data_IF_601306882002
#
_entry.id   IF_601306882002
#
_cell.length_a   1.000
_cell.length_b   1.000
_cell.length_c   1.000
_cell.angle_alpha   90.00
_cell.angle_beta   90.00
_cell.angle_gamma   90.00
#
_symmetry.space_group_name_H-M   'P 1'
#
loop_
_entity.id
_entity.type
_entity.pdbx_description
1 polymer ?
#
# COMPACT_ATOMS: atom_id res chain seq x y z
N UNK A 1 47.61 3.12 7.50
CA UNK A 1 46.50 3.33 6.81
C UNK A 1 46.07 2.12 5.84
N UNK A 2 45.43 1.61 6.31
CA UNK A 2 44.61 -0.02 5.27
C UNK A 2 42.91 0.21 6.06
N UNK A 3 42.24 -0.08 4.87
CA UNK A 3 41.30 -0.89 4.70
C UNK A 3 40.34 -1.24 5.92
N UNK A 4 39.32 0.32 5.81
CA UNK A 4 38.28 0.36 6.94
C UNK A 4 36.22 0.28 5.84
N UNK A 5 36.48 -0.02 4.95
CA UNK A 5 35.80 -0.53 3.98
C UNK A 5 34.87 -1.39 3.61
N UNK A 6 35.30 -2.40 3.94
CA UNK A 6 35.13 -3.57 4.10
C UNK A 6 34.04 -4.34 5.26
N UNK A 7 33.78 -3.77 6.42
CA UNK A 7 32.93 -4.75 7.31
C UNK A 7 31.29 -4.71 6.69
N UNK A 8 30.57 -3.39 6.12
CA UNK A 8 29.39 -3.25 6.09
C UNK A 8 28.63 -3.91 4.85
N UNK A 9 29.11 -4.75 3.73
CA UNK A 9 29.34 -5.92 2.43
C UNK A 9 29.18 -7.01 3.25
N UNK A 10 29.73 -7.80 4.30
CA UNK A 10 30.45 -8.68 4.93
C UNK A 10 29.08 -9.19 5.76
N UNK A 11 29.15 -7.90 6.37
CA UNK A 11 27.33 -8.42 7.71
C UNK A 11 26.25 -8.16 6.97
N UNK A 12 26.11 -7.67 6.04
CA UNK A 12 24.71 -7.66 4.84
C UNK A 12 24.67 -9.14 4.76
N UNK A 13 26.06 -9.75 3.84
CA UNK A 13 26.06 -11.12 3.47
C UNK A 13 25.60 -12.21 4.28
N UNK A 14 26.30 -12.11 5.69
CA UNK A 14 25.98 -12.89 7.13
C UNK A 14 24.67 -12.54 7.38
N UNK A 15 24.21 -11.49 7.55
CA UNK A 15 22.70 -11.43 7.86
C UNK A 15 21.47 -12.54 6.56
N UNK A 16 21.87 -12.09 5.33
CA UNK A 16 21.36 -12.88 4.35
C UNK A 16 21.81 -14.89 4.65
N UNK A 17 22.76 -15.11 4.62
CA UNK A 17 23.16 -16.42 5.03
C UNK A 17 22.62 -16.98 6.18
N UNK A 18 22.07 -16.43 6.93
CA UNK A 18 21.16 -16.54 8.57
C UNK A 18 20.19 -17.26 7.72
N UNK A 19 19.16 -16.35 7.16
CA UNK A 19 17.91 -16.16 6.45
C UNK A 19 17.87 -17.47 5.55
N UNK A 20 18.90 -17.52 4.85
CA UNK A 20 18.89 -18.71 3.74
C UNK A 20 18.94 -20.07 4.38
N UNK A 21 20.04 -19.82 5.96
CA UNK A 21 20.20 -21.19 6.55
C UNK A 21 18.64 -21.77 7.50
N UNK A 22 18.38 -20.76 7.41
CA UNK A 22 16.97 -20.71 8.24
C UNK A 22 15.86 -21.52 7.76
N UNK A 23 15.33 -21.00 6.38
CA UNK A 23 14.78 -20.93 5.28
C UNK A 23 15.23 -22.58 5.03
N UNK A 24 16.30 -23.16 4.95
CA UNK A 24 16.69 -24.75 4.28
C UNK A 24 16.65 -25.67 5.65
N UNK A 25 16.83 -25.07 6.85
CA UNK A 25 16.65 -25.33 8.36
C UNK A 25 14.73 -25.89 8.14
N UNK A 26 14.29 -25.12 8.26
CA UNK A 26 12.11 -25.34 7.81
C UNK A 26 12.02 -26.17 6.78
N UNK A 27 12.94 -26.19 5.35
CA UNK A 27 12.81 -27.69 4.62
C UNK A 27 13.19 -28.45 5.16
N UNK A 28 14.00 -28.66 5.91
CA UNK A 28 14.59 -30.13 6.48
C UNK A 28 13.59 -30.58 7.40
N UNK A 29 12.80 -30.14 8.28
CA UNK A 29 12.06 -29.91 9.21
C UNK A 29 10.90 -30.85 8.82
N UNK A 30 10.30 -30.19 7.48
CA UNK A 30 8.86 -30.62 6.59
C UNK A 30 8.78 -32.37 6.69
N UNK A 31 9.09 -33.17 7.93
CA UNK A 31 8.29 -34.59 7.79
C UNK A 31 6.82 -34.81 7.92
N UNK A 32 6.51 -36.07 7.41
CA UNK A 32 5.41 -36.58 7.77
C UNK A 32 4.13 -35.37 7.82
N UNK A 33 3.14 -35.72 8.16
CA UNK A 33 1.90 -34.80 8.15
C UNK A 33 1.99 -33.13 7.64
N UNK A 34 3.25 -32.77 8.29
CA UNK A 34 3.66 -30.96 8.11
C UNK A 34 3.77 -30.86 6.43
N UNK A 35 4.45 -32.15 5.59
CA UNK A 35 5.07 -32.73 4.47
C UNK A 35 3.31 -32.72 3.35
N UNK A 36 2.39 -33.33 4.16
CA UNK A 36 1.08 -33.27 3.17
C UNK A 36 0.38 -32.02 3.21
N UNK A 37 0.08 -31.59 4.46
CA UNK A 37 -0.39 -30.55 4.82
C UNK A 37 0.14 -29.25 3.64
N UNK A 38 1.71 -29.09 3.79
CA UNK A 38 1.99 -27.91 2.73
C UNK A 38 1.75 -28.76 1.16
N UNK A 39 1.85 -29.55 0.68
CA UNK A 39 1.62 -30.61 -0.70
C UNK A 39 0.08 -29.32 -0.74
N UNK A 40 -0.72 -30.08 0.20
CA UNK A 40 -2.34 -29.68 -0.08
C UNK A 40 -2.58 -28.29 -0.12
N UNK A 41 -1.64 -27.57 0.85
CA UNK A 41 -1.82 -26.05 0.20
C UNK A 41 -1.17 -25.61 -1.00
N UNK A 42 -0.34 -26.00 -1.01
CA UNK A 42 0.56 -25.30 -2.72
C UNK A 42 -0.54 -26.42 -3.76
N UNK A 43 -1.28 -27.18 -3.49
CA UNK A 43 -2.28 -27.79 -4.70
C UNK A 43 -3.36 -26.99 -4.81
N UNK A 44 -3.71 -26.68 -3.61
CA UNK A 44 -5.08 -25.89 -3.65
C UNK A 44 -4.66 -24.40 -4.22
N UNK A 45 -3.46 -24.01 -3.65
CA UNK A 45 -3.15 -22.16 -4.23
C UNK A 45 -2.74 -22.31 -6.00
N UNK A 46 -2.40 -23.40 -6.57
CA UNK A 46 -2.29 -23.89 -8.06
C UNK A 46 -3.47 -23.96 -8.98
N UNK A 47 -4.44 -24.66 -7.81
CA UNK A 47 -5.83 -24.83 -8.33
C UNK A 47 -6.45 -23.55 -8.37
N UNK A 48 -6.41 -22.48 -7.46
CA UNK A 48 -6.49 -21.40 -7.47
C UNK A 48 -6.17 -20.17 -8.57
N UNK A 49 -4.88 -20.37 -8.59
CA UNK A 49 -4.27 -19.82 -9.58
C UNK A 49 -4.57 -20.13 -11.30
N UNK A 50 -4.60 -21.27 -11.33
CA UNK A 50 -5.49 -22.01 -12.88
C UNK A 50 -6.59 -21.01 -13.08
N UNK A 51 -7.66 -21.30 -12.06
CA UNK A 51 -8.99 -20.98 -12.09
C UNK A 51 -8.96 -19.12 -12.79
N UNK A 52 -7.76 -18.82 -11.59
CA UNK A 52 -7.41 -16.89 -12.19
C UNK A 52 -7.18 -17.33 -13.47
N UNK A 53 -6.18 -17.58 -14.14
CA UNK A 53 -5.35 -17.68 -15.61
C UNK A 53 -6.83 -17.71 -16.37
N UNK A 54 -7.44 -19.32 -16.32
CA UNK A 54 -8.20 -19.06 -17.17
C UNK A 54 -9.29 -18.06 -17.31
N UNK A 55 -10.15 -17.48 -15.97
CA UNK A 55 -10.65 -16.39 -16.22
C UNK A 55 -10.18 -14.40 -17.10
N UNK A 56 -9.08 -14.74 -16.58
CA UNK A 56 -8.25 -13.70 -17.10
C UNK A 56 -7.98 -13.80 -18.91
N UNK A 57 -7.76 -15.31 -19.23
CA UNK A 57 -7.21 -15.50 -20.69
C UNK A 57 -8.88 -15.54 -21.39
N UNK A 58 -9.75 -15.73 -20.50
CA UNK A 58 -10.95 -15.70 -21.25
C UNK A 58 -11.27 -14.26 -21.35
N UNK A 59 -11.37 -13.36 -20.51
CA UNK A 59 -11.45 -12.52 -20.47
C UNK A 59 -10.76 -11.00 -21.62
N UNK A 60 -9.21 -11.66 -21.42
CA UNK A 60 -8.34 -10.80 -22.49
C UNK A 60 -8.78 -11.30 -23.99
N UNK A 61 -8.78 -12.44 -24.23
CA UNK A 61 -9.34 -12.82 -25.69
C UNK A 61 -11.12 -12.22 -26.08
N UNK A 62 -11.61 -12.23 -24.78
CA UNK A 62 -13.32 -11.42 -26.07
C UNK A 62 -13.02 -10.09 -25.93
N UNK A 63 -11.55 -9.77 -24.97
CA UNK A 63 -11.45 -7.75 -25.56
C UNK A 63 -10.85 -7.78 -26.67
N UNK A 64 -10.00 -8.75 -26.82
CA UNK A 64 -9.04 -8.72 -28.01
C UNK A 64 -10.18 -8.77 -29.71
N UNK A 65 -11.41 -9.43 -29.27
CA UNK A 65 -11.87 -9.70 -30.57
C UNK A 65 -13.18 -8.90 -31.02
N UNK A 66 -12.98 -7.74 -30.45
CA UNK A 66 -13.14 -6.29 -30.26
C UNK A 66 -12.55 -5.62 -31.45
N UNK A 67 -12.68 -5.64 -32.84
CA UNK A 67 -11.91 -4.78 -34.04
C UNK A 67 -11.85 -3.10 -33.42
N UNK A 68 -10.84 -3.12 -33.51
CA UNK A 68 -10.13 -1.15 -33.54
C UNK A 68 -9.81 -1.35 -31.68
N UNK A 69 -10.68 -1.24 -30.67
CA UNK A 69 -10.70 -0.82 -29.26
C UNK A 69 -9.14 -1.97 -28.73
N UNK A 70 -9.63 -3.40 -29.20
CA UNK A 70 -9.46 -4.72 -28.24
C UNK A 70 -7.58 -4.43 -27.61
N UNK A 71 -6.80 -3.99 -28.57
CA UNK A 71 -5.23 -3.91 -28.67
C UNK A 71 -5.05 -3.06 -27.19
N UNK A 72 -5.87 -1.97 -27.48
CA UNK A 72 -5.48 -0.77 -26.78
C UNK A 72 -5.99 -0.75 -25.62
N UNK A 73 -6.94 -1.14 -25.17
CA UNK A 73 -8.09 -1.83 -24.07
C UNK A 73 -6.76 -2.65 -22.96
N UNK A 74 -6.56 -3.92 -23.76
CA UNK A 74 -5.78 -4.89 -23.09
C UNK A 74 -4.27 -4.19 -22.51
N UNK A 75 -3.45 -3.17 -23.07
CA UNK A 75 -2.90 -2.13 -22.65
C UNK A 75 -3.25 -1.67 -20.90
N UNK A 76 -4.56 -0.80 -21.78
CA UNK A 76 -4.67 -0.17 -21.00
C UNK A 76 -5.13 -0.87 -19.16
N UNK A 77 -6.12 -1.84 -19.36
CA UNK A 77 -6.50 -2.67 -18.65
C UNK A 77 -5.18 -3.59 -17.14
N UNK A 78 -3.90 -3.79 -17.98
CA UNK A 78 -2.68 -3.84 -17.71
C UNK A 78 -2.01 -2.92 -16.79
N UNK A 79 -2.22 -1.25 -17.28
CA UNK A 79 -1.97 -0.27 -16.35
C UNK A 79 -2.70 0.01 -15.40
N UNK A 80 -3.96 -0.35 -15.06
CA UNK A 80 -4.78 -0.26 -14.12
C UNK A 80 -4.25 -1.25 -13.68
N UNK A 81 -4.24 -2.12 -13.90
CA UNK A 81 -3.63 -3.79 -12.89
C UNK A 81 -2.44 -3.34 -12.18
N UNK A 82 -1.29 -2.64 -12.77
CA UNK A 82 -0.40 -2.62 -12.04
C UNK A 82 -0.42 -1.40 -11.45
N UNK A 83 -1.34 -0.51 -11.84
CA UNK A 83 -1.39 0.51 -10.94
C UNK A 83 -1.96 0.14 -9.59
N UNK A 84 -2.79 -0.38 -9.47
CA UNK A 84 -3.57 -1.23 -8.35
C UNK A 84 -2.68 -2.12 -7.53
N UNK A 85 -2.07 -2.65 -8.24
CA UNK A 85 -0.85 -3.77 -7.23
C UNK A 85 0.29 -2.50 -6.72
N UNK A 86 0.92 -1.62 -7.54
CA UNK A 86 1.90 -0.54 -7.08
C UNK A 86 0.55 -0.34 -5.37
N UNK A 87 0.30 0.31 -5.31
CA UNK A 87 -0.83 1.30 -4.80
C UNK A 87 -0.98 0.02 -3.46
N UNK A 88 -1.12 -0.95 -4.05
CA UNK A 88 -1.96 -2.07 -2.68
C UNK A 88 -0.14 -2.53 -2.18
N UNK A 89 0.80 -2.30 -2.52
CA UNK A 89 2.18 -2.96 -1.74
C UNK A 89 2.71 -2.02 -0.92
N UNK A 90 2.34 -0.80 -1.98
CA UNK A 90 2.47 0.34 -0.23
C UNK A 90 1.45 0.40 0.73
N UNK A 91 0.53 -0.05 0.46
CA UNK A 91 -0.55 0.19 1.81
C UNK A 91 -0.46 -1.04 2.53
N UNK A 92 0.43 -1.81 1.85
CA UNK A 92 1.06 -3.79 2.86
C UNK A 92 2.46 -3.13 3.45
N UNK A 93 2.99 -2.29 2.66
CA UNK A 93 4.18 -2.10 3.10
C UNK A 93 3.87 -1.15 4.38
N UNK A 94 3.56 -0.29 4.40
CA UNK A 94 2.80 0.63 5.72
C UNK A 94 2.85 0.12 7.33
N UNK A 95 1.90 -0.97 6.76
CA UNK A 95 1.55 -1.85 7.98
C UNK A 95 2.34 -3.08 8.40
N UNK A 96 3.18 -3.25 7.49
CA UNK A 96 4.35 -4.59 7.64
C UNK A 96 5.29 -4.36 8.12
N UNK A 97 5.96 -2.82 7.23
CA UNK A 97 7.03 -2.28 8.16
C UNK A 97 6.53 -1.23 8.99
N UNK A 98 5.85 -1.45 10.34
CA UNK A 98 5.82 -1.22 11.38
C UNK A 98 6.23 -2.47 12.71
N UNK A 99 5.31 -3.55 12.05
CA UNK A 99 5.82 -4.94 12.84
C UNK A 99 6.99 -5.35 11.92
N UNK A 100 8.23 -5.40 11.16
CA UNK A 100 9.04 -6.05 11.12
C UNK A 100 10.35 -5.30 11.44
N UNK A 101 9.94 -3.54 11.36
CA UNK A 101 11.35 -2.58 11.54
C UNK A 101 11.31 -2.04 12.95
N UNK A 102 9.91 -1.95 13.71
CA UNK A 102 10.16 -1.87 15.19
C UNK A 102 9.68 -2.91 16.48
N UNK A 103 9.26 -4.10 15.69
CA UNK A 103 8.16 -4.80 16.95
C UNK A 103 8.68 -6.08 16.54
N UNK A 104 9.64 -6.32 16.03
CA UNK A 104 9.72 -7.77 15.16
C UNK A 104 10.63 -8.80 16.58
N UNK A 105 10.72 -9.56 16.50
CA UNK A 105 10.77 -10.32 17.94
C UNK A 105 12.35 -10.15 17.97
N UNK A 106 13.33 -10.25 17.08
CA UNK A 106 14.75 -10.40 16.60
C UNK A 106 15.43 -9.69 16.81
N UNK A 107 14.65 -8.23 16.92
CA UNK A 107 15.67 -6.96 17.13
C UNK A 107 16.29 -6.76 18.18
N UNK A 108 15.82 -6.96 19.18
CA UNK A 108 16.55 -6.91 20.52
C UNK A 108 17.57 -7.66 20.78
N UNK A 109 17.64 -9.18 20.27
CA UNK A 109 19.01 -9.55 19.85
C UNK A 109 19.48 -9.05 18.97
N UNK A 110 19.25 -8.96 17.64
CA UNK A 110 19.87 -7.68 16.65
C UNK A 110 20.67 -6.62 17.17
N UNK A 111 19.92 -5.66 17.75
CA UNK A 111 20.39 -4.43 18.50
C UNK A 111 21.07 -5.26 19.60
N UNK A 112 21.39 -5.94 20.46
CA UNK A 112 22.38 -6.39 21.03
C UNK A 112 24.39 -6.62 20.40
N UNK A 113 23.64 -6.90 19.42
CA UNK A 113 25.34 -7.60 18.27
C UNK A 113 25.75 -6.50 17.94
N UNK A 114 27.24 -5.69 18.03
CA UNK A 114 27.82 -5.28 17.01
C UNK A 114 27.27 -4.96 15.55
N UNK A 115 26.10 -4.82 15.36
CA UNK A 115 25.98 -4.41 13.88
C UNK A 115 25.62 -2.73 13.66
N UNK A 116 25.75 -2.31 12.25
CA UNK A 116 25.71 -1.08 12.17
C UNK A 116 24.10 -0.71 11.76
N UNK A 117 23.28 0.18 12.58
CA UNK A 117 22.04 0.60 12.63
C UNK A 117 21.44 0.53 10.73
N UNK A 118 22.43 0.64 10.17
CA UNK A 118 21.98 1.23 8.28
C UNK A 118 21.74 -0.36 7.63
N UNK A 119 22.79 -1.21 8.21
CA UNK A 119 22.41 -2.69 7.64
C UNK A 119 21.45 -3.34 8.37
N UNK A 120 21.22 -3.14 9.41
CA UNK A 120 20.26 -3.63 9.98
C UNK A 120 18.83 -3.41 9.40
N UNK A 121 18.62 -1.95 8.94
CA UNK A 121 17.47 -1.74 8.62
C UNK A 121 17.19 -1.94 7.17
N UNK A 122 18.04 -1.93 6.34
CA UNK A 122 18.13 -2.60 5.09
C UNK A 122 18.00 -4.16 4.98
N UNK A 123 18.27 -4.85 5.98
CA UNK A 123 18.16 -6.18 6.51
C UNK A 123 16.32 -6.48 5.96
N UNK A 124 15.79 -5.27 7.15
CA UNK A 124 14.79 -5.30 7.68
C UNK A 124 13.68 -4.79 6.60
N UNK A 125 14.19 -3.76 5.71
CA UNK A 125 13.23 -2.87 4.66
C UNK A 125 13.16 -4.27 3.76
N UNK A 126 14.71 -4.79 3.03
CA UNK A 126 13.87 -5.85 2.29
C UNK A 126 13.13 -6.91 2.66
N UNK A 127 12.67 -7.26 4.00
CA UNK A 127 12.25 -8.42 4.84
C UNK A 127 10.95 -7.85 4.76
N UNK A 128 10.92 -6.96 4.72
CA UNK A 128 9.78 -5.62 4.64
C UNK A 128 8.99 -5.71 3.42
N UNK A 129 9.85 -5.53 2.57
CA UNK A 129 9.02 -5.35 0.99
C UNK A 129 8.78 -6.79 0.87
N UNK A 130 9.39 -7.80 0.91
CA UNK A 130 9.69 -9.28 0.70
C UNK A 130 7.87 -9.78 1.31
N UNK A 131 7.69 -9.14 2.41
CA UNK A 131 6.47 -9.59 3.05
C UNK A 131 5.28 -9.03 2.80
N UNK A 132 5.37 -7.78 2.18
CA UNK A 132 4.34 -6.83 1.36
C UNK A 132 3.92 -7.23 0.29
N UNK A 133 4.72 -7.79 -0.80
CA UNK A 133 4.65 -8.23 -1.95
C UNK A 133 4.26 -9.39 -3.00
N UNK A 134 4.60 -10.36 -2.15
CA UNK A 134 5.15 -11.94 -2.53
C UNK A 134 3.93 -12.28 -2.85
N UNK A 135 2.62 -11.71 -2.20
CA UNK A 135 1.21 -12.81 -2.26
C UNK A 135 1.01 -11.86 -3.56
N UNK A 136 0.91 -10.66 -3.89
CA UNK A 136 0.13 -9.63 -4.92
C UNK A 136 0.74 -9.73 -5.98
N UNK A 137 2.33 -10.29 -6.05
CA UNK A 137 3.14 -10.60 -7.28
C UNK A 137 2.35 -12.17 -7.77
N UNK A 138 2.26 -12.73 -6.66
CA UNK A 138 1.67 -14.21 -6.94
C UNK A 138 0.22 -13.97 -7.91
N UNK A 139 -0.48 -12.99 -7.79
CA UNK A 139 -1.95 -12.79 -8.05
C UNK A 139 -1.81 -12.23 -9.46
N UNK A 140 -0.23 -11.51 -9.69
CA UNK A 140 -0.68 -10.95 -10.68
C UNK A 140 -0.25 -11.46 -11.97
N UNK A 141 0.56 -12.98 -11.50
CA UNK A 141 0.65 -14.17 -12.58
C UNK A 141 0.47 -14.46 -13.79
N UNK A 142 -0.69 -15.05 -13.16
CA UNK A 142 -1.97 -15.65 -14.07
C UNK A 142 -2.24 -14.69 -15.10
N UNK A 143 -2.17 -12.99 -14.76
CA UNK A 143 -3.15 -12.17 -15.73
C UNK A 143 -1.83 -12.25 -16.72
N UNK A 144 -0.54 -11.83 -16.66
CA UNK A 144 0.52 -11.95 -17.25
C UNK A 144 0.76 -13.14 -18.08
N UNK A 145 0.59 -13.85 -17.88
CA UNK A 145 0.36 -15.46 -18.59
C UNK A 145 -0.37 -14.98 -19.41
N UNK A 146 -1.96 -14.97 -19.46
CA UNK A 146 -2.66 -14.54 -20.40
C UNK A 146 -2.67 -13.85 -20.90
N UNK A 147 -1.84 -12.60 -21.02
CA UNK A 147 -1.80 -11.47 -21.70
C UNK A 147 -0.46 -12.01 -22.76
N UNK A 148 0.28 -12.91 -21.95
CA UNK A 148 1.59 -12.72 -23.41
C UNK A 148 1.45 -14.06 -24.28
N UNK A 149 0.30 -14.80 -23.64
CA UNK A 149 -0.56 -16.01 -24.49
C UNK A 149 -1.21 -15.35 -25.09
N UNK A 150 -1.94 -14.39 -24.87
CA UNK A 150 -3.24 -13.34 -26.12
C UNK A 150 -2.36 -12.84 -26.75
N UNK A 151 -1.31 -11.59 -26.97
CA UNK A 151 -0.41 -11.42 -27.66
C UNK A 151 0.42 -11.82 -27.97
N UNK A 152 0.72 -13.27 -27.96
CA UNK A 152 1.75 -14.05 -28.58
C UNK A 152 3.27 -14.06 -28.61
N UNK A 153 3.03 -13.19 -27.41
CA UNK A 153 4.84 -12.87 -26.84
C UNK A 153 5.39 -14.43 -26.71
N UNK A 154 7.10 -14.09 -27.04
CA UNK A 154 7.77 -15.98 -26.28
C UNK A 154 8.39 -15.11 -25.41
N UNK A 155 8.65 -16.21 -24.85
CA UNK A 155 9.60 -16.40 -23.31
C UNK A 155 10.07 -15.23 -22.95
N UNK A 156 10.62 -14.39 -23.46
CA UNK A 156 11.73 -13.17 -23.57
C UNK A 156 10.57 -12.31 -22.79
N UNK A 157 9.35 -11.91 -22.98
CA UNK A 157 8.72 -11.60 -22.39
C UNK A 157 8.63 -11.77 -20.83
N UNK A 158 8.32 -12.90 -20.52
CA UNK A 158 8.31 -13.02 -19.29
C UNK A 158 9.09 -12.73 -18.89
N UNK A 159 10.35 -13.25 -19.12
CA UNK A 159 11.76 -12.58 -18.26
C UNK A 159 12.13 -10.95 -18.14
N UNK A 160 11.47 -10.30 -19.31
CA UNK A 160 12.08 -9.12 -18.79
C UNK A 160 10.75 -8.13 -18.00
N UNK A 161 9.28 -8.77 -18.26
CA UNK A 161 8.82 -8.49 -17.13
C UNK A 161 8.79 -8.35 -15.20
N UNK A 162 9.71 -10.21 -15.00
CA UNK A 162 9.95 -10.59 -13.76
C UNK A 162 11.34 -9.39 -13.52
N UNK A 163 12.08 -8.72 -14.60
CA UNK A 163 13.01 -8.10 -14.45
C UNK A 163 12.73 -6.66 -14.32
N UNK A 164 11.43 -5.95 -14.45
CA UNK A 164 10.78 -4.96 -14.46
C UNK A 164 9.85 -4.94 -12.68
N UNK A 165 9.67 -6.30 -12.72
CA UNK A 165 9.19 -6.53 -11.55
C UNK A 165 9.81 -5.78 -10.25
N UNK A 166 11.35 -6.72 -10.38
CA UNK A 166 11.87 -6.26 -9.14
C UNK A 166 12.12 -4.67 -8.81
N UNK A 167 12.45 -3.60 -9.53
CA UNK A 167 12.64 -2.14 -9.07
C UNK A 167 11.43 -2.05 -8.75
N UNK A 168 10.35 -2.17 -9.18
CA UNK A 168 8.78 -1.76 -9.17
C UNK A 168 8.89 -2.21 -7.89
N UNK A 169 8.67 -3.09 -7.40
CA UNK A 169 8.29 -3.72 -5.99
C UNK A 169 9.23 -3.53 -4.78
N UNK A 170 10.56 -3.06 -5.12
CA UNK A 170 11.20 -2.17 -4.32
C UNK A 170 10.96 -0.88 -4.72
N UNK A 171 10.39 0.16 -5.00
CA UNK A 171 9.90 1.56 -5.10
C UNK A 171 8.81 0.92 -4.57
N UNK A 172 7.71 0.64 -4.64
CA UNK A 172 6.41 0.94 -3.86
C UNK A 172 6.86 0.04 -2.39
N UNK A 173 7.55 -0.67 -2.08
CA UNK A 173 7.77 -1.30 -0.76
C UNK A 173 8.74 0.06 0.23
N UNK A 174 9.96 1.15 -0.64
CA UNK A 174 10.28 1.84 -0.07
C UNK A 174 9.27 2.88 0.49
N UNK A 175 8.41 3.54 -0.46
CA UNK A 175 7.18 4.64 -0.35
C UNK A 175 6.54 4.49 1.02
N UNK A 176 5.95 3.19 1.01
CA UNK A 176 5.42 2.74 2.22
C UNK A 176 6.42 2.92 3.27
N UNK A 177 7.88 2.16 3.31
CA UNK A 177 8.70 2.42 4.44
C UNK A 177 9.25 3.66 4.65
N UNK A 178 9.54 4.74 3.85
CA UNK A 178 9.75 6.24 4.16
C UNK A 178 8.36 6.67 5.09
N UNK A 179 7.68 6.56 4.46
CA UNK A 179 6.15 6.90 4.99
C UNK A 179 6.02 6.31 6.50
N UNK A 180 6.25 4.58 6.68
CA UNK A 180 6.28 5.06 8.28
C UNK A 180 7.25 5.34 9.16
N UNK A 181 8.27 5.21 8.51
CA UNK A 181 9.64 6.09 9.37
C UNK A 181 9.11 6.93 10.15
N UNK A 182 9.08 7.64 8.80
CA UNK A 182 8.28 9.47 9.14
C UNK A 182 7.41 9.44 10.25
N UNK A 183 6.07 8.68 10.05
CA UNK A 183 5.33 8.80 11.02
C UNK A 183 5.98 8.24 12.26
N UNK A 184 6.65 6.96 12.65
CA UNK A 184 7.44 6.59 13.79
C UNK A 184 8.17 8.16 14.12
N UNK A 185 9.12 8.55 13.58
CA UNK A 185 9.91 9.45 14.27
C UNK A 185 9.10 10.75 14.17
N UNK A 186 7.91 11.22 13.93
CA UNK A 186 7.02 12.22 14.28
C UNK A 186 6.21 11.64 15.65
N UNK A 187 6.16 10.63 15.75
CA UNK A 187 5.36 10.01 17.01
C UNK A 187 6.13 8.64 17.80
N UNK A 188 7.10 9.23 18.51
CA UNK A 188 7.85 8.22 18.94
C UNK A 188 7.03 7.73 19.98
N UNK A 189 5.98 6.68 20.15
CA UNK A 189 5.17 6.96 21.50
C UNK A 189 4.90 5.16 21.21
N UNK A 190 4.54 4.52 22.24
CA UNK A 190 4.28 3.17 22.80
C UNK A 190 3.14 2.64 22.25
N UNK A 191 2.31 3.78 21.98
CA UNK A 191 0.83 3.70 21.38
C UNK A 191 0.88 3.24 19.87
N UNK A 192 2.35 3.23 19.13
CA UNK A 192 2.44 3.04 18.02
C UNK A 192 1.46 1.66 17.28
N UNK A 193 0.96 0.59 17.70
CA UNK A 193 -0.41 -0.15 17.74
C UNK A 193 -1.60 0.21 17.55
N UNK A 194 -1.37 1.11 17.72
CA UNK A 194 -2.80 2.06 17.82
C UNK A 194 -2.69 2.85 16.38
N UNK A 195 -1.90 3.47 16.31
CA UNK A 195 -1.25 4.06 14.83
C UNK A 195 -1.35 3.38 14.15
N UNK A 196 -0.82 1.45 14.20
CA UNK A 196 -0.82 0.77 12.71
C UNK A 196 -2.11 0.75 12.19
N UNK A 197 -3.43 0.88 13.11
CA UNK A 197 -4.65 0.79 12.90
C UNK A 197 -5.07 2.26 12.40
N UNK A 198 -4.81 3.01 12.42
CA UNK A 198 -4.90 4.19 12.01
C UNK A 198 -4.56 4.65 10.16
N UNK A 199 -3.20 4.18 10.80
CA UNK A 199 -2.65 3.74 9.35
C UNK A 199 -3.21 2.88 8.18
N UNK A 200 -3.70 2.06 8.58
CA UNK A 200 -4.42 0.77 8.21
C UNK A 200 -5.77 1.31 8.15
N UNK A 201 -6.31 2.05 8.79
CA UNK A 201 -7.83 2.35 7.97
C UNK A 201 -7.69 3.80 6.91
N UNK A 202 -6.50 4.69 7.41
CA UNK A 202 -6.41 5.85 6.51
C UNK A 202 -6.21 5.55 4.98
N UNK A 203 -5.09 4.47 5.12
CA UNK A 203 -4.29 3.41 3.72
C UNK A 203 -5.62 2.52 2.65
N UNK A 204 -6.68 2.14 3.95
CA UNK A 204 -7.99 1.64 2.69
C UNK A 204 -8.62 2.69 2.15
N UNK A 205 -8.91 4.15 3.17
CA UNK A 205 -10.02 4.93 2.50
C UNK A 205 -9.49 5.73 1.33
N UNK A 206 -7.73 5.37 1.20
CA UNK A 206 -6.92 6.21 0.31
C UNK A 206 -6.89 5.28 -0.85
N UNK A 207 -6.66 4.13 -0.77
CA UNK A 207 -6.76 3.32 -2.44
C UNK A 207 -8.32 3.19 -2.80
N UNK A 208 -9.49 2.92 -1.55
CA UNK A 208 -10.81 3.15 -2.09
C UNK A 208 -11.36 4.28 -2.84
N UNK A 209 -10.82 5.51 -1.92
CA UNK A 209 -10.72 6.74 -3.08
C UNK A 209 -10.01 6.37 -4.67
N UNK A 210 -8.68 5.85 -4.42
CA UNK A 210 -8.19 5.97 -5.69
C UNK A 210 -8.45 5.33 -6.85
N UNK A 211 -9.35 3.83 -6.54
CA UNK A 211 -10.02 3.18 -7.28
C UNK A 211 -11.24 4.02 -7.69
N UNK A 212 -12.15 4.62 -6.97
CA UNK A 212 -13.08 4.74 -7.70
C UNK A 212 -13.07 6.44 -8.21
N UNK A 213 -12.03 7.06 -8.10
CA UNK A 213 -11.35 8.24 -8.77
C UNK A 213 -11.05 7.94 -10.22
N UNK A 214 -10.69 6.25 -10.59
CA UNK A 214 -9.81 5.47 -12.12
C UNK A 214 -11.55 5.45 -13.00
N UNK A 215 -12.46 5.53 -12.11
CA UNK A 215 -13.53 5.28 -12.63
C UNK A 215 -14.03 3.91 -13.67
N UNK A 216 -13.78 3.06 -13.13
CA UNK A 216 -13.90 1.42 -14.11
C UNK A 216 -15.34 1.43 -14.50
N UNK A 217 -16.27 1.51 -14.13
CA UNK A 217 -17.75 1.85 -14.33
C UNK A 217 -17.76 2.34 -15.79
N UNK A 218 -17.43 3.38 -15.64
CA UNK A 218 -16.73 4.30 -17.31
C UNK A 218 -16.64 3.47 -18.64
N UNK A 219 -15.78 2.03 -18.44
CA UNK A 219 -15.52 0.94 -19.31
C UNK A 219 -16.83 0.18 -19.86
N UNK A 220 -17.59 0.25 -19.20
CA UNK A 220 -19.08 -0.68 -19.30
C UNK A 220 -20.12 -0.04 -20.22
N UNK A 221 -20.15 1.31 -20.71
CA UNK A 221 -21.26 2.04 -21.45
C UNK A 221 -20.75 2.40 -22.88
N UNK A 222 -21.30 1.71 -23.68
CA UNK A 222 -20.63 1.73 -24.88
C UNK A 222 -22.31 2.57 -25.50
N UNK A 223 -22.04 3.78 -25.24
CA UNK A 223 -23.23 4.88 -26.37
C UNK A 223 -22.49 6.29 -26.68
N UNK A 224 -22.57 6.11 -28.15
CA UNK A 224 -22.60 7.25 -29.21
C UNK A 224 -20.60 7.27 -29.92
N UNK A 225 -20.55 7.49 -31.12
CA UNK A 225 -19.48 7.28 -32.23
C UNK A 225 -18.18 8.94 -31.78
N UNK A 226 -19.40 9.77 -30.95
CA UNK A 226 -18.34 11.10 -30.58
C UNK A 226 -17.64 10.46 -29.30
N UNK A 227 -18.62 10.20 -28.42
CA UNK A 227 -17.65 9.46 -27.18
C UNK A 227 -16.41 8.56 -27.67
N UNK A 228 -16.29 7.68 -28.68
CA UNK A 228 -15.36 7.08 -29.39
C UNK A 228 -14.08 7.57 -29.20
N UNK A 229 -14.29 8.55 -30.14
CA UNK A 229 -12.65 9.48 -29.92
C UNK A 229 -12.61 10.56 -28.77
N UNK A 230 -13.60 10.64 -27.80
CA UNK A 230 -13.27 10.55 -26.38
C UNK A 230 -12.71 9.49 -25.33
N UNK A 231 -13.16 8.46 -25.52
CA UNK A 231 -12.87 7.18 -25.15
C UNK A 231 -11.60 6.62 -25.64
N UNK A 232 -11.05 6.80 -26.67
CA UNK A 232 -9.97 6.65 -27.25
C UNK A 232 -9.01 7.63 -27.18
N UNK A 233 -8.95 9.22 -26.39
CA UNK A 233 -8.37 9.91 -25.73
C UNK A 233 -8.02 9.67 -24.77
N UNK A 234 -9.08 9.47 -23.42
CA UNK A 234 -9.13 8.45 -22.67
C UNK A 234 -8.12 7.56 -22.51
N UNK A 235 -8.37 6.57 -22.99
CA UNK A 235 -7.84 5.21 -23.14
C UNK A 235 -6.44 5.35 -23.43
N UNK A 236 -5.83 6.38 -24.44
CA UNK A 236 -4.79 6.47 -24.29
C UNK A 236 -4.09 7.78 -23.16
N UNK A 237 -4.90 8.41 -23.02
CA UNK A 237 -4.61 9.15 -21.56
C UNK A 237 -3.49 8.59 -20.73
N UNK A 238 -2.58 9.07 -19.96
CA UNK A 238 -1.70 8.53 -18.77
C UNK A 238 -2.73 8.00 -17.76
N UNK A 239 -2.49 7.05 -16.84
CA UNK A 239 -3.25 6.68 -15.88
C UNK A 239 -2.61 7.06 -14.88
N UNK A 240 -1.02 7.52 -14.79
CA UNK A 240 -0.13 8.54 -14.24
C UNK A 240 1.36 8.77 -14.66
N UNK A 241 1.32 9.78 -15.56
CA UNK A 241 2.69 9.91 -16.44
C UNK A 241 3.90 9.70 -15.31
N UNK A 242 3.65 9.96 -14.08
CA UNK A 242 5.13 10.17 -12.93
C UNK A 242 5.09 8.72 -12.02
N UNK A 243 4.47 7.81 -12.15
CA UNK A 243 4.25 6.56 -11.58
C UNK A 243 4.71 5.62 -12.15
N UNK A 244 5.63 4.38 -11.22
CA UNK A 244 6.10 3.35 -11.37
C UNK A 244 5.55 2.75 -12.47
N UNK A 245 3.84 2.55 -12.24
CA UNK A 245 2.75 1.62 -12.71
C UNK A 245 3.08 1.82 -14.20
N UNK A 246 3.04 3.00 -14.52
CA UNK A 246 3.28 3.29 -16.48
C UNK A 246 4.13 3.17 -17.13
N UNK A 247 5.67 3.43 -16.31
CA UNK A 247 6.58 3.40 -16.97
C UNK A 247 6.94 1.57 -17.02
N UNK A 248 6.51 1.00 -15.83
CA UNK A 248 6.93 -0.82 -16.51
C UNK A 248 5.30 -0.51 -17.77
N UNK A 249 4.39 -0.09 -17.91
CA UNK A 249 3.19 -0.43 -19.00
C UNK A 249 3.59 -0.16 -20.07
N UNK A 250 4.92 1.55 -20.38
CA UNK A 250 5.10 1.71 -21.47
C UNK A 250 6.72 0.38 -22.12
N UNK A 251 7.35 0.33 -21.17
CA UNK A 251 8.30 -0.87 -21.07
C UNK A 251 7.76 -2.11 -21.87
N UNK A 252 6.68 -2.65 -21.30
CA UNK A 252 6.09 -3.69 -21.82
C UNK A 252 5.26 -3.50 -23.55
N UNK A 253 5.23 -2.20 -23.86
CA UNK A 253 4.12 -1.78 -24.75
C UNK A 253 5.13 -2.05 -26.11
N UNK A 254 6.21 -1.48 -25.63
CA UNK A 254 7.74 -1.23 -26.14
C UNK A 254 8.73 -2.37 -26.38
N UNK A 255 8.63 -3.26 -25.54
CA UNK A 255 8.77 -4.76 -26.05
C UNK A 255 7.86 -5.43 -26.90
N UNK A 256 6.45 -5.07 -26.86
CA UNK A 256 5.61 -5.87 -28.15
C UNK A 256 5.24 -5.29 -29.20
N UNK A 257 6.08 -3.99 -29.30
CA UNK A 257 6.49 -3.60 -30.15
C UNK A 257 7.68 -3.16 -31.39
N UNK A 258 8.78 -4.17 -30.83
CA UNK A 258 9.78 -4.29 -31.10
C UNK A 258 10.61 -2.65 -31.00
N UNK A 259 9.97 -2.02 -30.31
CA UNK A 259 11.16 -0.90 -29.87
C UNK A 259 12.09 -0.83 -28.22
N UNK A 260 13.26 -1.98 -28.93
CA UNK A 260 13.96 -2.30 -27.68
C UNK A 260 14.70 -1.08 -27.06
N UNK A 261 14.61 0.01 -27.85
CA UNK A 261 15.42 1.53 -27.36
C UNK A 261 14.14 2.23 -26.44
N UNK A 262 13.24 2.18 -26.38
CA UNK A 262 12.40 2.70 -25.29
C UNK A 262 11.96 2.08 -24.14
N UNK A 263 11.98 0.06 -24.45
CA UNK A 263 12.26 -0.68 -23.56
C UNK A 263 13.43 -0.62 -22.64
N UNK A 264 14.26 -0.62 -22.87
CA UNK A 264 15.37 0.01 -22.25
C UNK A 264 15.49 1.62 -21.45
N UNK A 265 15.26 2.29 -22.01
CA UNK A 265 14.82 3.50 -21.40
C UNK A 265 13.96 3.97 -20.03
N UNK A 266 13.17 2.85 -20.21
CA UNK A 266 12.48 2.99 -19.08
C UNK A 266 12.46 1.67 -18.30
N UNK A 267 12.82 0.61 -18.85
CA UNK A 267 13.98 0.35 -17.55
C UNK A 267 15.12 0.63 -16.96
N UNK A 268 15.75 1.23 -17.35
CA UNK A 268 16.94 1.90 -16.82
C UNK A 268 15.94 3.26 -15.58
N UNK A 269 15.36 3.95 -16.44
CA UNK A 269 14.62 4.75 -15.45
C UNK A 269 14.08 4.31 -14.08
N UNK A 270 13.57 2.95 -14.39
CA UNK A 270 12.97 2.09 -12.88
C UNK A 270 14.29 1.74 -12.08
N UNK A 271 15.27 1.47 -12.64
CA UNK A 271 16.28 0.85 -11.80
C UNK A 271 16.72 2.53 -10.93
N UNK A 272 16.96 3.39 -11.98
CA UNK A 272 17.51 4.77 -11.86
C UNK A 272 16.72 5.26 -10.40
N UNK A 273 15.71 5.17 -10.24
CA UNK A 273 14.76 5.92 -9.45
C UNK A 273 14.40 4.85 -8.53
N UNK A 274 14.83 3.41 -8.19
CA UNK A 274 14.84 2.51 -7.22
C UNK A 274 16.15 2.63 -6.39
N UNK A 275 17.49 2.77 -7.32
CA UNK A 275 18.82 3.24 -6.90
C UNK A 275 18.03 4.74 -6.13
N UNK A 276 18.17 5.44 -6.44
CA UNK A 276 17.59 6.48 -5.64
C UNK A 276 17.00 6.89 -4.83
N UNK A 277 16.16 6.05 -4.47
CA UNK A 277 14.89 5.79 -3.30
C UNK A 277 15.41 5.37 -2.29
N UNK A 278 16.37 4.29 -2.62
CA UNK A 278 17.11 3.22 -1.71
C UNK A 278 18.21 3.76 -1.33
N UNK A 279 18.97 4.88 -2.08
CA UNK A 279 19.88 5.75 -1.43
C UNK A 279 19.24 6.91 -0.40
N UNK A 280 18.62 7.19 -1.08
CA UNK A 280 18.16 8.30 0.30
C UNK A 280 17.14 8.01 1.18
N UNK A 281 16.88 6.47 1.65
CA UNK A 281 15.78 5.73 2.33
C UNK A 281 17.50 5.52 2.99
N UNK A 282 18.00 4.77 2.80
CA UNK A 282 19.71 4.39 3.60
C UNK A 282 20.30 5.92 4.32
N UNK A 283 20.28 7.07 3.52
CA UNK A 283 20.54 8.06 3.92
C UNK A 283 20.09 8.64 5.58
N UNK A 284 18.81 8.24 5.01
CA UNK A 284 17.56 8.93 6.17
C UNK A 284 17.74 7.95 7.65
N UNK A 285 17.53 6.52 7.15
CA UNK A 285 17.62 5.44 8.33
C UNK A 285 18.94 5.97 9.15
N UNK A 286 19.92 6.51 8.58
CA UNK A 286 21.10 6.92 9.58
C UNK A 286 20.72 8.03 10.63
N UNK A 287 19.87 8.92 10.10
CA UNK A 287 19.35 10.17 11.29
C UNK A 287 18.22 9.97 11.75
N UNK A 288 17.34 9.12 11.50
CA UNK A 288 15.73 8.48 12.27
C UNK A 288 15.77 7.19 12.69
N UNK A 289 16.29 6.51 11.88
CA UNK A 289 16.08 4.97 12.54
C UNK A 289 15.68 4.73 13.92
N UNK A 290 17.05 5.02 14.39
CA UNK A 290 17.49 4.39 15.59
C UNK A 290 16.81 5.28 16.73
N UNK A 291 16.39 6.85 16.75
CA UNK A 291 15.59 8.09 17.16
C UNK A 291 14.27 7.05 17.66
N UNK A 292 13.77 6.98 16.18
CA UNK A 292 12.69 6.03 16.15
C UNK A 292 12.43 4.65 17.05
N UNK A 293 12.99 3.86 16.94
CA UNK A 293 13.45 2.57 17.47
C UNK A 293 13.50 2.86 19.45
N UNK A 294 14.23 3.80 19.39
CA UNK A 294 14.51 4.05 20.88
C UNK A 294 13.31 4.41 21.38
N UNK A 295 12.35 5.44 20.64
CA UNK A 295 11.49 6.03 20.71
C UNK A 295 10.05 4.87 20.92
N UNK A 296 10.34 4.31 20.51
CA UNK A 296 9.28 2.61 20.06
C UNK A 296 9.10 1.55 21.33
N UNK A 297 10.40 1.44 21.68
CA UNK A 297 10.59 0.63 22.35
C UNK A 297 10.96 1.58 24.33
N UNK A 298 11.04 2.42 24.12
CA UNK A 298 10.92 3.88 25.48
C UNK A 298 9.86 3.60 26.08
N UNK A 299 9.40 3.15 27.34
CA UNK A 299 8.23 4.10 28.01
C UNK A 299 7.83 5.51 28.22
N UNK A 300 7.28 6.21 27.59
CA UNK A 300 6.52 7.18 27.38
C UNK A 300 7.45 8.14 29.08
N UNK A 301 8.76 8.52 28.84
CA UNK A 301 8.88 9.62 29.84
C UNK A 301 7.99 11.04 30.36
N UNK A 302 7.03 10.89 31.33
CA UNK A 302 6.44 11.89 31.73
C UNK A 302 7.07 13.02 32.67
N UNK A 303 7.55 14.04 31.53
CA UNK A 303 8.26 15.22 31.98
C UNK A 303 6.75 15.86 31.95
N UNK A 304 6.18 15.59 33.22
CA UNK A 304 5.29 16.49 33.88
C UNK A 304 5.45 17.90 33.61
N UNK A 305 4.81 18.09 32.02
CA UNK A 305 4.97 20.38 31.99
C UNK A 305 3.26 20.41 32.77
N UNK A 306 4.19 21.04 34.04
CA UNK A 306 2.90 21.82 35.08
C UNK A 306 2.59 23.34 34.57
N UNK A 307 1.98 23.50 33.22
CA UNK A 307 1.67 24.89 32.34
C UNK A 307 0.06 24.28 32.33
N UNK A 308 -0.67 25.22 33.16
CA UNK A 308 -2.18 25.42 33.60
C UNK A 308 -2.78 25.65 32.16
N UNK A 309 -3.11 24.52 31.56
CA UNK A 309 -3.90 25.20 30.38
C UNK A 309 -4.90 26.09 30.22
N UNK A 310 -5.18 26.63 28.73
CA UNK A 310 -6.54 27.55 28.97
C UNK A 310 -7.60 27.47 29.51
N UNK A 311 -7.96 26.30 29.66
CA UNK A 311 -9.45 25.54 30.23
C UNK A 311 -9.26 25.18 31.81
N UNK A 312 -8.13 25.10 32.39
CA UNK A 312 -7.93 25.06 33.87
C UNK A 312 -7.87 26.35 34.19
N UNK A 313 -7.81 27.66 33.48
CA UNK A 313 -7.98 29.53 33.96
C UNK A 313 -9.14 29.93 33.85
N UNK A 314 -9.60 29.28 32.70
CA UNK A 314 -11.11 29.65 32.17
C UNK A 314 -12.01 28.68 33.23
N UNK A 315 -12.10 27.47 34.28
CA UNK A 315 -12.64 27.21 34.69
C UNK A 315 -12.33 27.61 36.41
N UNK A 316 -11.13 28.27 36.41
CA UNK A 316 -10.45 28.98 37.79
C UNK A 316 -11.32 30.08 37.38
N UNK A 317 -12.10 31.07 36.68
CA UNK A 317 -12.11 32.26 36.45
C UNK A 317 -13.94 32.14 36.79
N UNK A 318 -14.76 30.86 36.07
CA UNK A 318 -15.73 31.02 35.89
C UNK A 318 -16.05 29.87 36.33
N UNK A 319 -16.89 30.13 38.28
CA UNK A 319 -17.32 28.33 38.45
C UNK A 319 -18.56 27.79 38.19
N UNK A 320 -19.33 28.95 37.50
CA UNK A 320 -20.84 27.76 37.56
C UNK A 320 -20.66 26.89 35.39
N UNK A 321 -18.99 26.96 34.98
CA UNK A 321 -18.57 26.61 34.08
C UNK A 321 -17.17 25.34 34.23
N UNK A 322 -17.53 25.28 35.05
CA UNK A 322 -16.15 24.34 35.75
C UNK A 322 -16.49 22.92 35.67
N UNK A 323 -17.53 22.16 35.54
CA UNK A 323 -18.15 21.06 35.47
C UNK A 323 -17.98 20.45 34.22
N UNK A 324 -18.25 21.57 33.64
CA UNK A 324 -18.40 21.47 31.71
C UNK A 324 -17.28 21.24 30.81
N UNK A 325 -16.11 22.84 31.45
CA UNK A 325 -15.04 23.09 31.00
C UNK A 325 -14.13 21.58 31.73
N UNK A 326 -14.09 20.83 32.96
CA UNK A 326 -13.14 19.91 33.18
C UNK A 326 -13.86 18.41 32.31
N UNK A 327 -15.10 18.37 32.50
CA UNK A 327 -15.29 17.32 31.17
C UNK A 327 -14.75 17.43 29.95
N UNK A 328 -15.16 18.49 29.24
CA UNK A 328 -14.42 18.50 27.86
C UNK A 328 -12.88 18.74 27.74
N UNK A 329 -12.37 19.04 28.74
CA UNK A 329 -10.81 19.52 28.91
C UNK A 329 -10.36 17.42 28.85
N UNK A 330 -11.16 16.70 29.89
CA UNK A 330 -11.00 15.28 29.88
C UNK A 330 -11.12 14.57 28.24
N UNK A 331 -12.41 15.22 27.81
CA UNK A 331 -12.66 14.55 26.76
C UNK A 331 -11.52 14.92 25.67
N UNK A 332 -11.34 16.22 25.44
CA UNK A 332 -10.43 16.54 24.47
C UNK A 332 -8.33 15.86 24.76
N UNK A 333 -8.34 15.93 26.49
CA UNK A 333 -7.22 15.07 26.33
C UNK A 333 -7.07 13.43 26.15
N UNK A 334 -8.23 13.13 26.29
CA UNK A 334 -8.80 11.45 25.63
C UNK A 334 -8.63 11.51 24.35
N UNK A 335 -9.12 12.17 23.74
CA UNK A 335 -8.80 12.62 22.27
C UNK A 335 -7.62 12.55 21.81
N UNK A 336 -6.96 13.50 22.16
CA UNK A 336 -5.70 13.29 21.99
C UNK A 336 -4.21 12.55 22.31
N UNK A 337 -5.19 11.62 23.25
CA UNK A 337 -4.04 10.76 24.09
C UNK A 337 -4.62 9.51 22.92
N UNK A 338 -5.62 9.25 23.13
CA UNK A 338 -6.26 7.87 22.70
C UNK A 338 -5.83 7.88 20.91
N UNK A 339 -5.36 6.86 20.31
CA UNK A 339 -5.17 6.60 18.93
C UNK A 339 -6.67 6.51 18.33
N UNK A 340 -7.09 5.23 19.22
CA UNK A 340 -8.16 4.72 18.69
C UNK A 340 -9.40 5.91 18.38
N UNK A 341 -9.74 6.83 19.25
CA UNK A 341 -10.82 7.70 18.07
C UNK A 341 -9.98 7.94 17.30
N UNK A 342 -9.19 8.45 16.80
CA UNK A 342 -8.51 9.39 15.74
C UNK A 342 -8.65 7.82 14.64
N UNK A 343 -7.98 6.47 14.95
CA UNK A 343 -8.48 5.40 13.40
C UNK A 343 -10.08 5.39 13.06
N UNK A 344 -11.08 5.84 14.44
CA UNK A 344 -12.40 5.81 14.03
C UNK A 344 -13.07 7.39 13.08
N UNK A 345 -12.25 8.48 13.76
CA UNK A 345 -12.49 9.76 12.98
C UNK A 345 -12.28 9.52 11.53
N UNK A 346 -11.14 9.43 11.66
CA UNK A 346 -10.62 9.24 9.97
C UNK A 346 -11.12 7.64 9.13
N UNK A 347 -12.05 6.95 9.43
CA UNK A 347 -12.83 6.08 8.79
C UNK A 347 -14.17 6.74 8.59
N UNK A 348 -14.50 7.37 9.48
CA UNK A 348 -15.98 7.53 9.57
C UNK A 348 -15.61 8.22 8.43
N UNK A 349 -15.06 9.83 8.68
CA UNK A 349 -14.70 10.65 7.62
C UNK A 349 -14.65 10.27 6.15
N UNK A 350 -14.04 9.50 6.22
CA UNK A 350 -13.43 8.52 4.55
C UNK A 350 -14.86 8.34 3.95
N UNK A 351 -15.99 7.38 5.11
CA UNK A 351 -17.45 6.69 4.89
C UNK A 351 -18.20 7.74 4.27
N UNK A 352 -18.14 9.13 4.71
CA UNK A 352 -18.86 10.19 4.35
C UNK A 352 -18.31 10.66 2.72
N UNK A 353 -16.73 11.22 2.67
CA UNK A 353 -16.57 11.64 1.67
C UNK A 353 -16.79 10.80 0.26
N UNK A 354 -16.88 9.47 0.59
CA UNK A 354 -17.38 8.68 -0.30
C UNK A 354 -18.17 8.60 -0.67
N UNK A 355 -19.55 8.55 0.41
CA UNK A 355 -20.62 8.31 0.50
C UNK A 355 -21.21 10.26 -0.65
N UNK A 356 -20.72 11.02 -0.02
CA UNK A 356 -20.73 12.47 -0.56
C UNK A 356 -20.32 12.53 -2.08
N UNK A 357 -19.27 11.74 -2.23
CA UNK A 357 -18.65 11.99 -3.78
C UNK A 357 -19.62 10.33 -4.64
N UNK A 358 -20.13 9.37 -3.97
CA UNK A 358 -21.02 8.86 -4.91
C UNK A 358 -22.36 9.55 -5.05
N UNK A 359 -22.67 10.27 -4.16
CA UNK A 359 -24.57 10.41 -4.68
C UNK A 359 -24.32 11.51 -6.06
N UNK A 360 -23.00 12.33 -5.85
CA UNK A 360 -23.20 13.42 -6.55
C UNK A 360 -22.58 12.78 -8.07
N UNK A 361 -23.00 11.38 -8.10
CA UNK A 361 -22.31 10.85 -9.88
C UNK A 361 -23.94 9.44 -9.75
N UNK A 362 -25.11 10.43 -8.85
CA UNK A 362 -26.40 9.79 -9.82
C UNK A 362 -26.60 10.50 -10.63
N UNK A 363 -27.33 9.97 -12.05
CA UNK A 363 -27.58 9.98 -12.99
C UNK A 363 -29.31 10.30 -12.49
N UNK A 364 -29.54 11.64 -11.93
CA UNK A 364 -30.78 12.67 -11.27
C UNK A 364 -31.92 12.95 -12.24
N UNK A 365 -31.94 12.27 -13.50
CA UNK A 365 -32.63 12.32 -15.01
C UNK A 365 -33.93 12.00 -14.67
N UNK A 366 -34.76 12.09 -13.42
CA UNK A 366 -36.04 11.87 -13.57
C UNK A 366 -36.68 12.34 -12.19
N UNK A 367 -37.64 13.35 -11.73
CA UNK A 367 -38.31 13.49 -10.91
C UNK A 367 -38.65 12.76 -9.91
N UNK A 368 -38.75 11.44 -9.90
CA UNK A 368 -39.26 10.18 -9.03
C UNK A 368 -37.88 9.78 -8.75
N UNK A 369 -36.96 9.62 -9.38
CA UNK A 369 -35.72 9.39 -8.50
C UNK A 369 -34.87 9.93 -8.06
N UNK A 370 -35.03 11.29 -8.09
CA UNK A 370 -34.86 12.52 -7.63
C UNK A 370 -35.28 12.41 -6.02
N UNK A 371 -36.49 12.26 -6.00
CA UNK A 371 -37.65 12.50 -4.64
C UNK A 371 -37.22 10.96 -4.04
N UNK A 372 -36.83 9.57 -4.15
CA UNK A 372 -36.98 8.72 -3.77
C UNK A 372 -35.09 8.76 -2.75
N UNK A 373 -34.07 8.75 -4.00
CA UNK A 373 -32.85 9.10 -3.61
C UNK A 373 -32.72 10.46 -2.65
N UNK A 374 -33.29 11.48 -2.44
CA UNK A 374 -33.24 12.30 -1.78
C UNK A 374 -33.80 11.88 0.12
N UNK A 375 -34.86 11.39 -0.11
CA UNK A 375 -35.72 10.51 1.26
C UNK A 375 -34.91 9.48 1.77
N UNK A 376 -33.97 8.60 1.10
CA UNK A 376 -32.93 7.72 1.33
C UNK A 376 -31.93 8.28 1.62
N UNK A 377 -31.52 9.15 1.72
CA UNK A 377 -30.09 9.83 1.97
C UNK A 377 -30.46 10.76 3.12
N UNK A 378 -31.86 10.95 3.52
CA UNK A 378 -31.71 11.92 4.92
C UNK A 378 -32.13 10.22 5.82
N UNK A 379 -32.14 8.93 5.41
CA UNK A 379 -31.90 7.73 6.09
C UNK A 379 -30.45 7.39 6.51
N UNK A 380 -30.16 7.45 5.04
CA UNK A 380 -28.49 7.64 5.79
C UNK A 380 -27.75 8.69 6.49
N UNK A 381 -27.86 9.59 6.36
CA UNK A 381 -27.56 10.47 7.33
C UNK A 381 -27.73 10.89 8.70
N UNK A 382 -29.29 10.24 9.04
CA UNK A 382 -29.61 9.84 10.38
C UNK A 382 -28.65 8.61 10.65
N UNK A 383 -28.35 7.34 9.97
CA UNK A 383 -27.90 6.33 10.70
C UNK A 383 -26.43 6.72 10.65
N UNK A 384 -25.56 7.73 9.96
CA UNK A 384 -23.88 8.16 10.02
C UNK A 384 -24.39 8.68 11.27
N UNK A 385 -25.51 9.68 11.69
CA UNK A 385 -25.45 10.50 13.18
C UNK A 385 -25.82 9.56 14.43
N UNK A 386 -26.46 8.72 13.94
CA UNK A 386 -26.84 7.35 15.25
C UNK A 386 -25.14 6.80 15.20
N UNK A 387 -24.54 6.59 14.18
CA UNK A 387 -23.04 5.62 14.26
C UNK A 387 -22.64 6.25 14.86
N UNK A 388 -21.86 7.83 14.93
CA UNK A 388 -21.11 8.46 15.64
C UNK A 388 -21.83 8.58 16.88
N UNK A 389 -22.80 9.17 17.41
CA UNK A 389 -23.29 8.90 18.43
C UNK A 389 -22.93 7.47 19.45
N UNK A 390 -23.22 6.87 18.90
CA UNK A 390 -22.75 5.01 19.53
C UNK A 390 -21.03 4.86 20.00
N UNK A 391 -20.55 5.66 18.82
CA UNK A 391 -19.00 5.01 19.42
C UNK A 391 -18.25 6.46 20.01
N UNK A 392 -18.77 7.71 20.04
CA UNK A 392 -18.11 9.05 21.07
C UNK A 392 -19.32 9.53 22.26
N UNK A 393 -20.42 8.34 22.60
CA UNK A 393 -20.51 8.09 23.92
C UNK A 393 -19.91 7.31 24.71
#
# INVERSE_FOLDING_TARGET
>A
MAFSLQPSAFIMLLLFKRKFICAVNTLKSLRGWKLVKNLLFIGVGLLMLSILYAGFWRLLTYLEAVQLIGPILSWKLTSMVLLMTFSMIIVSSILISMTTLYYSSDLKFLFSCPLPERSLFLDKAVETVFYSSWTLLLAIVPYILALGRVKGLGVGFYISYASLMVPFVLLSGAFGIIFSMLVMYAFPSSRTRDITWLLGSCSLAFVYVMLRFSKPEQLLRPDSLAVVAQYIEYLQSPTAKYLPSWWVTKAMIAYSSGHWGDFWLYAAALMAAGLAIYGGMYFLAGFIYARGFSGAQGSPRFRGKNRMLWEQRLALKYSRLKTALTLYWKDRLLLLRDARYWSQIILIAALIVVYLFSVNQLPLDTPDIKSFVSFLNIGVAGFVVSAIGLRFT
#
